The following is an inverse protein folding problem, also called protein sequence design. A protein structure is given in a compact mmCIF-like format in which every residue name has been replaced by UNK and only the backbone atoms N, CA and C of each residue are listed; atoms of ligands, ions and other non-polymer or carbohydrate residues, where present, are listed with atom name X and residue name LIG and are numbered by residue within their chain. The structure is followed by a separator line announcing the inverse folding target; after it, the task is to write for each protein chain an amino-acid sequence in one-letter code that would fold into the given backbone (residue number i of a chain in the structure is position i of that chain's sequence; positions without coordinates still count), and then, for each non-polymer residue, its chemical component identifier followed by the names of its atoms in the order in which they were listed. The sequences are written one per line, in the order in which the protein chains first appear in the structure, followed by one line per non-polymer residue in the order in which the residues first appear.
data_IF_245667256962
#
_entry.id   IF_245667256962
#
_cell.length_a   1.000
_cell.length_b   1.000
_cell.length_c   1.000
_cell.angle_alpha   90.00
_cell.angle_beta   90.00
_cell.angle_gamma   90.00
#
_symmetry.space_group_name_H-M   'P 1'
#
loop_
_entity.id
_entity.type
_entity.pdbx_description
1 polymer ?
#
# COMPACT_ATOMS: atom_id res chain seq x y z
N UNK A 1 -15.13 -6.46 10.65
CA UNK A 1 -15.18 -6.63 9.08
C UNK A 1 -16.49 -6.70 8.59
N UNK A 2 -16.95 -6.46 7.81
CA UNK A 2 -18.31 -6.78 7.44
C UNK A 2 -18.28 -6.85 5.59
N UNK A 3 -19.02 -7.64 5.49
CA UNK A 3 -19.18 -8.37 3.75
C UNK A 3 -20.21 -7.52 2.86
N UNK A 4 -19.86 -6.88 1.66
CA UNK A 4 -20.91 -6.39 0.51
C UNK A 4 -21.37 -7.76 0.03
N UNK A 5 -23.18 -7.65 -0.14
CA UNK A 5 -24.00 -9.20 -0.12
C UNK A 5 -24.47 -8.61 -1.91
N UNK A 6 -23.80 -6.85 -2.44
CA UNK A 6 -24.26 -7.04 -3.91
C UNK A 6 -25.07 -5.40 -3.43
N UNK A 7 -25.93 -5.41 -2.30
CA UNK A 7 -26.88 -3.92 -2.42
C UNK A 7 -26.54 -3.45 -1.03
N UNK A 8 -26.06 -4.30 0.10
CA UNK A 8 -25.54 -3.80 1.36
C UNK A 8 -24.77 -4.52 2.35
N UNK A 9 -24.19 -3.95 2.51
CA UNK A 9 -23.37 -4.43 3.93
C UNK A 9 -23.80 -5.27 5.17
N UNK A 10 -23.07 -6.70 4.94
CA UNK A 10 -23.72 -7.37 6.48
C UNK A 10 -23.72 -6.96 7.58
N UNK A 11 -23.76 -7.40 9.03
CA UNK A 11 -23.28 -7.06 10.03
C UNK A 11 -21.71 -7.36 10.22
N UNK A 12 -21.54 -6.22 11.25
CA UNK A 12 -20.10 -5.91 11.24
C UNK A 12 -19.48 -6.86 12.33
N UNK A 13 -18.45 -7.97 12.03
CA UNK A 13 -18.00 -8.30 12.90
C UNK A 13 -16.51 -7.83 13.55
N UNK A 14 -16.09 -8.61 14.41
CA UNK A 14 -15.31 -8.32 14.88
C UNK A 14 -13.65 -8.72 14.77
N UNK A 15 -12.72 -8.53 14.56
CA UNK A 15 -11.54 -9.29 14.34
C UNK A 15 -10.25 -9.56 15.08
N UNK A 16 -10.04 -8.37 15.87
CA UNK A 16 -9.43 -8.32 17.12
C UNK A 16 -9.70 -6.97 18.14
N UNK A 17 -9.39 -7.47 19.49
CA UNK A 17 -10.00 -6.61 20.27
C UNK A 17 -8.39 -6.51 21.57
N UNK A 18 -7.47 -5.45 21.53
CA UNK A 18 -6.42 -5.41 22.84
C UNK A 18 -6.62 -3.97 23.33
N UNK A 19 -5.98 -3.85 24.78
CA UNK A 19 -6.27 -2.37 25.38
C UNK A 19 -4.76 -1.69 24.80
N UNK A 20 -3.83 -2.36 24.26
CA UNK A 20 -2.99 -1.86 23.65
C UNK A 20 -3.00 -1.44 21.90
N UNK A 21 -4.76 -1.56 21.46
CA UNK A 21 -4.25 -1.37 20.20
C UNK A 21 -3.87 -0.16 19.51
N UNK A 22 -3.22 0.25 18.42
CA UNK A 22 -2.55 1.58 18.20
C UNK A 22 -3.11 1.99 16.73
N UNK A 23 -3.91 2.96 16.73
CA UNK A 23 -4.09 3.12 15.53
C UNK A 23 -3.74 4.69 14.92
N UNK A 24 -2.71 4.50 14.01
CA UNK A 24 -2.38 5.44 13.00
C UNK A 24 -2.90 5.82 12.09
N UNK A 25 -2.63 7.17 11.41
CA UNK A 25 -3.63 7.29 10.31
C UNK A 25 -3.13 7.26 9.04
N UNK A 26 -1.74 7.18 8.82
CA UNK A 26 -0.63 6.31 7.77
C UNK A 26 -0.39 5.15 7.82
N UNK A 27 -0.88 4.50 8.93
CA UNK A 27 -0.21 2.94 8.59
C UNK A 27 -1.73 2.18 9.11
N UNK A 28 -2.13 1.76 8.33
CA UNK A 28 -3.47 1.43 8.24
C UNK A 28 -3.79 -0.37 8.50
N UNK A 29 -4.81 -1.21 9.09
CA UNK A 29 -4.72 -2.33 9.10
C UNK A 29 -5.45 -2.70 7.53
N UNK A 30 -4.79 -4.05 7.59
CA UNK A 30 -5.33 -4.55 5.92
C UNK A 30 -5.94 -6.10 6.32
N UNK A 31 -6.89 -6.59 5.40
CA UNK A 31 -7.77 -7.77 5.35
C UNK A 31 -6.69 -8.56 4.26
N UNK A 32 -6.33 -9.30 3.82
CA UNK A 32 -6.41 -10.22 2.38
C UNK A 32 -6.84 -11.60 2.51
N UNK A 33 -7.70 -11.95 1.37
CA UNK A 33 -7.79 -13.95 1.31
C UNK A 33 -6.77 -14.29 0.90
N UNK A 34 -6.03 -15.79 0.89
CA UNK A 34 -5.17 -16.88 0.51
C UNK A 34 -5.74 -17.03 -0.89
N UNK A 35 -5.47 -18.08 -1.47
CA UNK A 35 -5.87 -18.90 -2.09
C UNK A 35 -6.57 -20.28 -1.78
N UNK A 36 -6.07 -20.43 -1.01
CA UNK A 36 -6.72 -21.34 0.22
C UNK A 36 -8.44 -20.77 0.91
N UNK A 37 -8.61 -19.78 0.53
CA UNK A 37 -9.78 -19.03 1.32
C UNK A 37 -9.92 -18.59 2.34
N UNK A 38 -8.54 -18.67 3.09
CA UNK A 38 -8.71 -18.03 4.52
C UNK A 38 -8.48 -16.57 4.60
N UNK A 39 -8.67 -16.30 5.62
CA UNK A 39 -8.73 -14.77 5.70
C UNK A 39 -7.68 -14.20 6.29
N UNK A 40 -6.47 -13.54 6.50
CA UNK A 40 -5.26 -12.84 7.54
C UNK A 40 -5.62 -11.61 7.19
N UNK A 41 -5.42 -11.44 8.31
CA UNK A 41 -5.77 -9.49 9.12
C UNK A 41 -4.54 -9.27 9.67
N UNK A 42 -4.22 -7.97 9.74
CA UNK A 42 -3.04 -7.29 10.43
C UNK A 42 -3.89 -5.97 11.06
N UNK A 43 -3.43 -5.31 12.36
CA UNK A 43 -3.53 -4.71 12.84
C UNK A 43 -2.33 -4.15 13.67
N UNK A 44 -2.02 -3.14 14.40
CA UNK A 44 -0.95 -3.05 15.21
C UNK A 44 -0.88 -2.49 16.40
N UNK A 45 -0.51 -3.27 17.69
CA UNK A 45 -0.33 -3.03 19.12
C UNK A 45 0.60 -2.61 19.63
N UNK A 46 0.48 -2.19 21.03
CA UNK A 46 1.67 -1.67 21.28
C UNK A 46 2.52 -2.44 21.82
N UNK A 47 3.47 -2.16 21.63
CA UNK A 47 4.63 -3.04 22.64
C UNK A 47 5.64 -2.19 24.08
N UNK A 48 5.49 -1.13 24.11
CA UNK A 48 5.86 -0.23 24.98
C UNK A 48 5.14 0.87 25.45
N UNK A 49 5.63 1.72 25.89
CA UNK A 49 5.07 3.15 26.53
C UNK A 49 4.88 4.26 25.55
N UNK A 50 6.09 3.99 24.32
CA UNK A 50 7.43 4.93 23.85
C UNK A 50 5.82 5.17 22.48
N UNK A 51 6.10 6.45 21.75
CA UNK A 51 5.58 6.75 20.80
C UNK A 51 5.57 6.08 19.69
N UNK A 52 6.40 5.02 19.55
CA UNK A 52 6.47 4.48 18.75
C UNK A 52 6.87 3.01 18.67
N UNK A 53 6.53 2.57 19.94
CA UNK A 53 6.80 1.21 20.45
C UNK A 53 5.74 0.59 19.66
N UNK A 54 5.58 0.06 18.69
CA UNK A 54 4.14 -1.37 18.20
C UNK A 54 4.82 -1.45 17.41
N UNK A 55 3.85 -3.29 17.22
CA UNK A 55 4.71 -4.24 16.22
C UNK A 55 3.16 -4.76 15.81
N UNK A 56 3.31 -5.65 14.72
CA UNK A 56 2.23 -6.11 14.10
C UNK A 56 1.52 -7.15 14.66
N UNK A 57 0.24 -6.86 14.59
CA UNK A 57 -0.44 -8.63 14.99
C UNK A 57 -1.37 -9.21 14.07
N UNK A 58 -1.18 -10.03 13.87
CA UNK A 58 -1.58 -11.42 12.65
C UNK A 58 -2.56 -12.30 13.31
N UNK A 59 -3.93 -11.93 12.63
CA UNK A 59 -5.04 -12.48 13.10
C UNK A 59 -5.66 -13.52 11.39
N UNK A 60 -5.95 -14.53 11.31
CA UNK A 60 -6.31 -15.74 10.81
C UNK A 60 -7.91 -16.20 11.20
N UNK A 61 -8.79 -16.46 9.86
CA UNK A 61 -10.19 -17.22 9.57
C UNK A 61 -9.94 -18.08 9.11
N UNK A 62 -10.71 -19.05 9.12
CA UNK A 62 -10.59 -19.81 8.47
C UNK A 62 -12.50 -20.30 7.94
N UNK A 63 -13.04 -19.55 8.40
CA UNK A 63 -14.60 -19.59 8.23
C UNK A 63 -15.31 -18.51 7.61
N UNK A 64 -14.68 -17.61 6.92
CA UNK A 64 -14.77 -16.63 6.08
C UNK A 64 -15.27 -15.33 7.17
N UNK A 65 -14.47 -15.39 7.99
CA UNK A 65 -14.42 -14.13 9.30
C UNK A 65 -15.38 -14.03 10.29
N UNK A 66 -16.48 -15.54 10.41
CA UNK A 66 -16.97 -15.66 11.31
C UNK A 66 -16.31 -15.79 12.56
N UNK A 67 -14.84 -16.10 12.78
CA UNK A 67 -14.10 -16.45 13.54
C UNK A 67 -12.52 -16.11 13.62
N UNK A 68 -11.72 -15.56 14.43
CA UNK A 68 -10.58 -15.16 14.29
C UNK A 68 -10.09 -15.86 15.54
N UNK A 69 -8.26 -16.48 14.43
CA UNK A 69 -7.30 -16.59 15.39
C UNK A 69 -6.28 -15.76 15.49
N UNK A 70 -5.50 -15.38 16.75
CA UNK A 70 -4.30 -14.42 16.61
C UNK A 70 -3.22 -15.88 16.58
N UNK A 71 -2.59 -15.47 15.15
CA UNK A 71 -0.97 -15.96 14.88
C UNK A 71 -0.20 -15.23 16.08
N UNK A 72 -0.01 -14.35 16.40
CA UNK A 72 0.89 -13.27 17.81
C UNK A 72 1.49 -12.61 16.42
N UNK A 73 2.88 -11.82 16.71
CA UNK A 73 3.46 -11.16 15.70
C UNK A 73 3.69 -11.73 14.94
N UNK A 74 4.23 -10.77 13.92
CA UNK A 74 4.49 -10.89 12.41
C UNK A 74 5.62 -11.20 12.51
N UNK A 75 6.59 -10.53 13.03
CA UNK A 75 8.41 -10.50 13.62
C UNK A 75 8.50 -10.72 14.96
N UNK A 76 9.85 -10.77 14.50
CA UNK A 76 10.61 -12.10 15.57
C UNK A 76 10.89 -11.21 16.84
N UNK A 77 11.33 -10.08 16.06
CA UNK A 77 11.90 -9.00 16.80
C UNK A 77 10.62 -8.08 17.70
N UNK A 78 11.21 -7.79 19.26
CA UNK A 78 9.89 -7.41 20.13
C UNK A 78 10.35 -6.30 20.41
N UNK A 79 11.85 -5.48 20.41
CA UNK A 79 12.27 -4.26 20.89
C UNK A 79 10.98 -3.38 20.95
N UNK A 80 10.79 -2.08 21.70
CA UNK A 80 9.97 -0.93 21.95
C UNK A 80 10.57 -0.21 20.84
N UNK A 81 10.57 -0.12 19.33
CA UNK A 81 10.67 0.12 17.68
C UNK A 81 9.13 0.10 17.27
N UNK A 82 9.16 0.49 16.20
CA UNK A 82 8.45 0.38 15.02
C UNK A 82 8.86 -0.38 14.08
N UNK A 83 7.42 -0.96 13.92
CA UNK A 83 7.51 -2.19 13.21
C UNK A 83 5.81 -2.14 12.39
N UNK A 84 5.45 -1.56 11.16
CA UNK A 84 4.50 -1.51 10.62
C UNK A 84 4.54 -0.88 9.30
N UNK A 85 3.41 -0.56 8.42
CA UNK A 85 3.58 -0.20 7.30
C UNK A 85 3.26 -1.45 6.38
N UNK A 86 2.56 -2.91 7.16
CA UNK A 86 1.65 -3.82 6.61
C UNK A 86 1.52 -4.03 4.93
N UNK A 87 1.92 -4.82 3.91
CA UNK A 87 1.79 -5.12 2.85
C UNK A 87 1.08 -6.31 2.62
N UNK A 88 0.04 -7.21 2.88
CA UNK A 88 -0.11 -8.48 2.59
C UNK A 88 -0.85 -8.67 1.13
N UNK A 89 -0.19 -9.34 0.77
CA UNK A 89 -0.62 -10.47 -0.72
C UNK A 89 -0.75 -11.53 -0.79
N UNK A 90 -1.56 -12.02 -1.80
CA UNK A 90 -1.85 -13.42 -1.65
C UNK A 90 -0.68 -14.00 -3.01
N UNK A 91 0.28 -15.10 -2.91
CA UNK A 91 1.11 -15.67 -3.39
C UNK A 91 0.90 -17.64 -3.33
N UNK A 92 1.00 -17.99 -4.57
CA UNK A 92 0.78 -19.61 -4.30
C UNK A 92 -0.56 -19.91 -3.78
N UNK A 93 -0.16 -20.74 -2.53
CA UNK A 93 -0.98 -21.11 -1.96
C UNK A 93 -0.75 -20.47 -0.28
N UNK A 94 -0.22 -19.57 -0.07
CA UNK A 94 0.22 -19.07 1.12
C UNK A 94 -0.45 -16.82 1.10
N UNK A 95 0.08 -16.45 2.11
CA UNK A 95 0.19 -15.12 2.47
C UNK A 95 1.75 -14.47 2.29
N UNK A 96 2.32 -14.20 1.50
CA UNK A 96 3.48 -13.11 1.47
C UNK A 96 3.05 -11.88 2.39
N UNK A 97 3.69 -11.51 3.18
CA UNK A 97 3.71 -10.33 4.08
C UNK A 97 4.77 -9.20 3.86
N UNK A 98 4.91 -7.68 3.95
CA UNK A 98 5.88 -7.53 3.42
C UNK A 98 5.79 -5.82 4.82
N UNK A 99 7.00 -5.50 5.42
CA UNK A 99 6.72 -4.47 6.08
C UNK A 99 7.77 -3.83 6.70
N UNK A 100 7.57 -2.66 7.21
CA UNK A 100 8.96 -1.73 7.46
C UNK A 100 9.38 -2.12 9.11
N UNK A 101 10.37 -1.76 9.39
CA UNK A 101 10.84 -3.02 10.84
C UNK A 101 11.99 -1.62 11.30
N UNK A 102 11.52 -1.15 12.58
CA UNK A 102 12.13 -0.39 13.21
C UNK A 102 13.72 -1.03 13.93
N UNK A 103 13.80 -2.74 14.15
CA UNK A 103 14.49 -3.40 14.92
C UNK A 103 15.82 -2.77 15.28
N UNK A 104 16.21 -1.89 14.39
CA UNK A 104 17.78 -2.11 14.31
C UNK A 104 17.87 -0.12 15.01
N UNK A 105 16.82 0.51 15.04
CA UNK A 105 16.38 2.19 14.90
C UNK A 105 17.03 2.83 16.38
N UNK A 106 17.33 1.65 17.41
CA UNK A 106 18.14 2.09 18.77
C UNK A 106 19.76 1.80 18.72
N UNK A 107 19.79 1.24 17.60
CA UNK A 107 21.20 0.79 17.81
C UNK A 107 22.36 2.32 17.13
N UNK A 108 23.36 2.26 17.32
CA UNK A 108 24.02 3.73 16.93
C UNK A 108 24.01 3.95 15.64
N UNK A 109 23.46 4.62 14.60
CA UNK A 109 23.65 5.03 13.33
C UNK A 109 22.33 3.42 12.53
N UNK A 110 21.21 3.42 13.63
CA UNK A 110 20.32 2.13 13.35
C UNK A 110 19.40 3.02 11.87
N UNK A 111 18.65 2.11 11.14
CA UNK A 111 18.44 2.58 10.32
C UNK A 111 16.70 1.87 10.13
N UNK A 112 15.78 1.76 9.30
CA UNK A 112 14.66 1.21 9.02
C UNK A 112 15.26 0.33 8.33
N UNK A 113 14.33 -0.69 8.33
CA UNK A 113 14.61 -1.75 7.13
C UNK A 113 13.08 -2.12 6.53
N UNK A 114 13.43 -3.09 5.15
CA UNK A 114 12.18 -3.92 4.74
C UNK A 114 12.29 -4.95 4.77
N UNK A 115 11.00 -5.83 5.15
CA UNK A 115 11.41 -7.36 5.54
C UNK A 115 10.26 -7.93 5.07
N UNK A 116 10.33 -9.26 4.92
CA UNK A 116 9.41 -9.64 4.37
C UNK A 116 8.88 -11.74 5.12
N UNK A 117 8.31 -11.40 5.30
CA UNK A 117 7.74 -13.28 6.02
C UNK A 117 6.34 -13.97 4.95
N UNK A 118 6.24 -15.28 5.14
CA UNK A 118 5.27 -16.20 4.56
C UNK A 118 3.95 -16.72 5.97
N UNK A 119 3.09 -16.33 5.50
CA UNK A 119 1.97 -16.71 6.86
C UNK A 119 1.55 -17.98 5.63
N UNK A 120 1.62 -18.95 6.25
CA UNK A 120 1.23 -20.53 5.58
C UNK A 120 0.29 -21.21 7.23
N UNK A 121 -1.01 -21.15 6.48
CA UNK A 121 -1.75 -21.94 7.89
C UNK A 121 -1.65 -21.24 9.05
N UNK A 122 -1.39 -21.69 10.30
CA UNK A 122 -0.90 -21.40 11.58
C UNK A 122 0.49 -20.66 11.63
N UNK A 123 1.19 -20.43 10.61
CA UNK A 123 2.87 -20.43 11.16
C UNK A 123 3.21 -19.10 10.24
N UNK A 124 4.29 -18.45 11.06
CA UNK A 124 4.73 -17.50 10.38
C UNK A 124 6.31 -17.77 9.72
N UNK A 125 6.78 -18.05 8.83
CA UNK A 125 7.97 -18.28 8.79
C UNK A 125 8.52 -17.55 7.53
N UNK A 126 9.87 -18.58 7.07
CA UNK A 126 10.93 -17.36 6.21
C UNK A 126 11.10 -16.30 6.09
N UNK A 127 11.10 -15.66 7.91
CA UNK A 127 11.26 -13.74 7.95
C UNK A 127 13.03 -13.43 7.35
N UNK A 128 12.51 -12.83 6.25
CA UNK A 128 14.01 -12.30 5.36
C UNK A 128 14.14 -10.43 5.53
N UNK A 129 15.06 -10.22 5.76
CA UNK A 129 15.41 -8.75 5.71
C UNK A 129 16.01 -8.78 3.82
N UNK A 130 14.79 -7.36 3.14
CA UNK A 130 15.36 -6.97 1.72
C UNK A 130 16.09 -6.08 1.41
N UNK A 131 15.74 -5.11 2.18
CA UNK A 131 16.90 -3.22 2.31
C UNK A 131 17.09 -3.50 3.87
N UNK A 132 18.00 -2.85 4.10
CA UNK A 132 18.69 -2.46 5.51
C UNK A 132 18.54 -0.84 5.77
N UNK A 133 18.04 -0.40 4.71
CA UNK A 133 18.37 1.37 4.79
C UNK A 133 17.04 1.86 3.97
N UNK A 134 15.71 1.78 4.71
CA UNK A 134 14.65 2.37 3.68
C UNK A 134 13.82 3.62 4.67
N UNK A 135 13.15 4.45 4.08
CA UNK A 135 12.27 5.53 4.42
C UNK A 135 11.27 4.73 5.63
N UNK A 136 11.12 5.95 6.65
CA UNK A 136 10.82 5.14 8.14
C UNK A 136 9.55 5.05 7.81
N UNK A 137 8.34 5.92 7.19
CA UNK A 137 7.25 6.39 7.62
C UNK A 137 6.19 6.13 6.36
N UNK A 138 6.48 5.50 5.26
CA UNK A 138 5.93 5.82 4.07
C UNK A 138 4.85 4.42 4.01
N UNK A 139 3.91 4.25 3.45
CA UNK A 139 3.54 2.88 2.98
C UNK A 139 3.91 2.40 2.13
N UNK A 140 4.17 1.09 1.88
CA UNK A 140 4.89 0.21 0.57
C UNK A 140 3.37 -0.43 0.36
N UNK A 141 4.02 -0.63 -0.84
CA UNK A 141 2.74 -1.42 -2.18
C UNK A 141 3.44 -3.21 -2.28
N UNK A 142 2.81 -4.07 -2.64
CA UNK A 142 3.17 -5.29 -3.47
C UNK A 142 2.10 -6.35 -4.29
N UNK A 143 2.59 -6.57 -4.93
CA UNK A 143 1.58 -7.77 -6.51
C UNK A 143 2.41 -8.71 -6.08
N UNK A 144 1.27 -9.61 -6.51
CA UNK A 144 1.76 -10.94 -7.06
C UNK A 144 2.09 -10.64 -8.09
N UNK A 145 3.51 -11.86 -8.85
CA UNK A 145 3.58 -12.08 -10.11
C UNK A 145 3.73 -13.33 -10.48
N UNK A 146 3.58 -13.49 -12.30
CA UNK A 146 3.69 -15.21 -12.39
C UNK A 146 5.26 -15.09 -11.59
N UNK A 147 5.22 -16.09 -10.87
CA UNK A 147 6.11 -17.23 -10.41
C UNK A 147 7.20 -16.53 -9.29
N UNK A 148 6.37 -15.75 -8.53
CA UNK A 148 6.69 -14.55 -7.27
C UNK A 148 6.23 -13.45 -7.08
N UNK A 149 6.63 -12.31 -6.49
CA UNK A 149 6.37 -11.13 -6.26
C UNK A 149 6.74 -9.90 -6.69
N UNK A 150 6.58 -8.95 -6.24
CA UNK A 150 7.03 -7.86 -6.26
C UNK A 150 6.83 -6.51 -4.96
N UNK A 151 7.50 -5.72 -4.74
CA UNK A 151 7.63 -5.14 -3.43
C UNK A 151 8.21 -3.37 -4.30
N UNK A 152 7.17 -2.73 -3.81
CA UNK A 152 8.05 -1.33 -4.02
C UNK A 152 7.71 -0.31 -2.65
N UNK A 153 8.59 0.31 -2.95
CA UNK A 153 8.97 1.03 -1.23
C UNK A 153 9.36 2.35 -1.49
N UNK A 154 9.47 3.43 -0.99
CA UNK A 154 10.14 4.39 -0.45
C UNK A 154 11.53 4.36 0.36
N UNK A 155 12.24 4.63 -0.70
CA UNK A 155 13.95 3.91 -0.29
C UNK A 155 14.58 5.46 0.91
N UNK A 156 15.67 5.13 1.03
CA UNK A 156 16.64 6.09 1.77
C UNK A 156 18.23 6.13 1.61
N UNK A 157 18.28 6.63 0.16
CA UNK A 157 19.36 6.80 -0.77
C UNK A 157 20.41 7.72 -0.11
N UNK A 158 21.79 7.55 -0.18
CA UNK A 158 22.60 8.35 0.05
C UNK A 158 22.23 10.15 -0.04
N UNK A 159 22.58 10.91 0.92
CA UNK A 159 22.25 12.55 0.69
C UNK A 159 20.82 12.60 0.90
N UNK A 160 19.61 11.83 1.86
CA UNK A 160 18.41 11.69 1.92
C UNK A 160 17.70 11.83 0.59
N UNK A 161 18.06 11.02 -0.32
CA UNK A 161 17.13 10.91 -1.98
C UNK A 161 16.66 9.85 -1.32
N UNK A 162 15.24 10.70 -1.44
CA UNK A 162 13.58 9.53 -1.23
C UNK A 162 13.11 9.07 -2.36
N UNK A 163 13.64 8.24 -3.56
CA UNK A 163 13.09 8.07 -4.59
C UNK A 163 12.02 6.47 -4.13
N UNK A 164 11.55 5.96 -5.27
CA UNK A 164 10.98 4.90 -5.41
C UNK A 164 11.85 3.70 -5.60
N UNK A 165 12.31 2.80 -4.82
CA UNK A 165 12.42 1.58 -5.50
C UNK A 165 11.98 -0.05 -5.47
N UNK A 166 11.68 -0.41 -6.33
CA UNK A 166 11.44 -1.75 -6.28
C UNK A 166 12.34 -3.14 -6.30
N UNK A 167 11.59 -3.89 -5.61
CA UNK A 167 12.86 -5.34 -5.60
C UNK A 167 11.49 -6.38 -6.06
N UNK A 168 11.82 -7.41 -6.92
CA UNK A 168 11.36 -8.28 -7.35
C UNK A 168 11.79 -10.06 -6.53
N UNK A 169 10.76 -10.15 -6.14
CA UNK A 169 11.03 -11.72 -5.33
C UNK A 169 10.57 -12.88 -6.14
N UNK A 170 11.89 -14.06 -6.33
CA UNK A 170 11.15 -15.12 -7.28
C UNK A 170 11.87 -16.68 -7.31
N UNK A 171 11.36 -17.11 -6.71
CA UNK A 171 11.60 -19.00 -5.76
C UNK A 171 12.47 -18.50 -4.60
N UNK A 172 11.54 -17.43 -3.52
CA UNK A 172 12.45 -17.04 -2.54
C UNK A 172 13.74 -15.94 -2.43
N UNK A 173 13.95 -15.81 -3.57
CA UNK A 173 15.38 -15.11 -3.79
C UNK A 173 14.92 -13.43 -4.73
N UNK A 174 15.50 -12.70 -3.78
CA UNK A 174 14.60 -11.36 -4.25
C UNK A 174 16.06 -10.52 -5.19
N UNK A 175 15.73 -9.78 -6.46
CA UNK A 175 16.78 -9.13 -6.61
C UNK A 175 16.91 -7.86 -5.74
N UNK A 176 18.81 -7.03 -6.02
CA UNK A 176 18.72 -5.91 -5.63
C UNK A 176 17.30 -4.70 -5.83
N UNK A 177 17.59 -3.95 -5.51
CA UNK A 177 16.83 -2.98 -4.84
C UNK A 177 17.47 -2.02 -6.04
N UNK A 178 16.39 -1.40 -7.28
CA UNK A 178 16.21 -0.56 -8.21
C UNK A 178 15.57 0.76 -8.44
N UNK A 179 15.93 1.63 -8.69
CA UNK A 179 15.08 2.42 -8.40
C UNK A 179 14.16 2.78 -9.50
N UNK A 180 12.42 2.57 -9.58
CA UNK A 180 11.94 3.07 -11.12
C UNK A 180 12.03 4.13 -11.64
N UNK A 181 12.49 5.16 -11.33
CA UNK A 181 13.02 6.37 -11.96
C UNK A 181 13.74 7.11 -10.96
N UNK A 182 14.74 7.77 -11.52
CA UNK A 182 15.43 8.99 -11.15
C UNK A 182 14.95 10.54 -10.65
N UNK A 183 14.17 10.40 -9.53
CA UNK A 183 13.41 11.53 -9.67
C UNK A 183 14.51 12.58 -8.67
N UNK A 184 15.71 11.97 -8.13
CA UNK A 184 16.49 12.93 -7.01
C UNK A 184 15.98 13.65 -6.23
N UNK A 185 14.84 13.11 -5.41
CA UNK A 185 13.86 14.23 -4.20
C UNK A 185 14.86 13.75 -3.36
N UNK A 186 15.64 15.32 -3.03
CA UNK A 186 16.05 15.20 -1.62
C UNK A 186 15.14 15.88 -0.62
N UNK A 187 14.95 14.73 0.41
CA UNK A 187 14.27 15.24 1.34
C UNK A 187 14.32 14.54 2.77
N UNK A 188 14.94 15.43 3.48
CA UNK A 188 15.43 15.03 5.07
C UNK A 188 14.42 14.92 6.03
N UNK A 189 13.65 14.09 6.23
CA UNK A 189 12.07 13.57 6.99
C UNK A 189 11.65 12.53 6.02
N UNK A 190 10.25 12.86 6.99
CA UNK A 190 9.01 11.96 6.80
C UNK A 190 8.00 12.30 5.86
N UNK A 191 8.05 12.16 4.83
CA UNK A 191 7.20 12.82 3.47
C UNK A 191 5.59 12.13 3.84
N UNK A 192 6.16 10.69 4.32
CA UNK A 192 4.36 9.59 4.41
C UNK A 192 3.70 9.93 3.39
N UNK A 193 4.43 9.62 2.20
CA UNK A 193 3.96 9.12 0.78
C UNK A 193 4.47 8.21 0.37
N UNK A 194 3.89 7.05 0.23
CA UNK A 194 4.60 5.90 -0.32
C UNK A 194 3.97 5.33 -1.81
N UNK A 195 4.19 4.61 -2.32
CA UNK A 195 4.00 4.13 -3.94
C UNK A 195 2.91 3.27 -3.59
N UNK A 196 2.41 3.17 -4.58
CA UNK A 196 1.25 2.38 -5.08
C UNK A 196 1.65 1.40 -6.03
N UNK A 197 0.64 0.05 -6.18
CA UNK A 197 1.55 -0.37 -7.33
C UNK A 197 0.36 -1.73 -7.83
N UNK A 198 0.14 -1.75 -8.73
CA UNK A 198 -0.64 -2.60 -9.37
C UNK A 198 -0.61 -3.26 -10.50
N UNK A 199 -1.22 -4.33 -11.08
CA UNK A 199 -0.88 -5.27 -12.49
C UNK A 199 -2.57 -5.99 -12.44
N UNK A 200 -2.40 -5.69 -14.15
CA UNK A 200 -3.86 -6.66 -14.89
C UNK A 200 -2.75 -8.11 -15.47
N UNK A 201 -1.51 -8.43 -15.04
CA UNK A 201 -1.11 -9.45 -15.44
C UNK A 201 0.05 -9.16 -16.59
N UNK A 202 -0.36 -8.24 -17.87
CA UNK A 202 0.49 -8.01 -18.60
C UNK A 202 1.61 -6.76 -18.37
N UNK A 203 0.76 -5.88 -17.82
CA UNK A 203 1.62 -4.61 -16.88
C UNK A 203 1.73 -4.41 -15.79
N UNK A 204 2.68 -3.92 -15.16
CA UNK A 204 3.08 -3.15 -13.44
C UNK A 204 2.53 -1.97 -13.72
N UNK A 205 1.82 -1.10 -12.53
CA UNK A 205 1.16 0.27 -13.20
C UNK A 205 1.95 0.69 -11.02
N UNK A 206 2.76 1.71 -11.19
CA UNK A 206 3.37 2.41 -10.18
C UNK A 206 3.09 3.72 -9.85
N UNK A 207 1.92 4.35 -8.99
CA UNK A 207 2.02 5.62 -8.74
C UNK A 207 2.82 6.33 -7.66
N UNK A 208 2.94 6.96 -7.77
CA UNK A 208 4.31 8.01 -6.64
C UNK A 208 3.96 9.55 -6.44
N UNK A 209 4.02 9.78 -5.15
CA UNK A 209 3.78 11.35 -4.87
C UNK A 209 6.09 11.79 -5.20
N UNK A 210 6.01 12.60 -5.68
CA UNK A 210 7.25 13.16 -5.49
C UNK A 210 7.78 14.85 -5.83
N UNK A 211 8.73 15.19 -5.58
CA UNK A 211 9.00 16.66 -6.01
C UNK A 211 10.17 16.69 -7.06
N UNK A 212 10.03 17.00 -7.90
CA UNK A 212 10.40 17.28 -8.84
C UNK A 212 11.22 18.83 -9.46
N UNK A 213 12.30 19.67 -9.18
CA UNK A 213 12.62 21.03 -9.62
C UNK A 213 11.33 21.85 -8.46
N UNK A 214 11.23 21.31 -7.38
CA UNK A 214 10.31 22.20 -6.60
C UNK A 214 8.56 22.50 -6.95
N UNK A 215 8.41 21.28 -7.76
CA UNK A 215 6.88 21.07 -7.46
C UNK A 215 6.90 19.54 -7.30
N UNK A 216 5.97 19.67 -6.63
CA UNK A 216 4.83 18.17 -6.26
C UNK A 216 4.51 17.95 -7.32
N UNK A 217 4.40 16.78 -7.16
CA UNK A 217 3.62 15.89 -8.68
C UNK A 217 3.10 14.11 -8.39
N UNK A 218 1.88 13.96 -8.91
CA UNK A 218 2.11 12.22 -9.14
C UNK A 218 2.17 11.99 -10.58
N UNK A 219 3.08 11.40 -10.29
CA UNK A 219 2.96 10.33 -11.65
C UNK A 219 3.32 8.70 -11.64
N UNK A 220 2.14 8.01 -12.43
CA UNK A 220 2.32 7.03 -13.12
C UNK A 220 3.23 6.38 -13.76
N UNK A 221 3.95 5.70 -13.67
CA UNK A 221 4.75 4.75 -14.57
C UNK A 221 4.47 3.45 -15.05
N UNK A 222 3.97 2.83 -16.14
CA UNK A 222 3.36 1.58 -16.60
C UNK A 222 4.64 0.85 -17.44
N UNK A 223 4.79 -0.10 -17.12
CA UNK A 223 6.07 -0.90 -17.45
C UNK A 223 5.20 -2.71 -17.45
N UNK A 224 6.11 -3.41 -18.32
CA UNK A 224 6.39 -4.78 -18.06
C UNK A 224 6.91 -5.57 -16.99
N UNK A 225 6.79 -6.71 -16.34
CA UNK A 225 7.56 -7.51 -15.85
C UNK A 225 9.17 -7.02 -15.84
N UNK A 226 10.37 -7.25 -15.29
CA UNK A 226 11.55 -6.88 -15.55
C UNK A 226 11.79 -5.56 -16.34
N UNK A 227 10.94 -4.48 -16.91
CA UNK A 227 11.45 -3.41 -17.32
C UNK A 227 10.86 -2.42 -17.05
N UNK A 228 11.56 -2.29 -15.70
CA UNK A 228 11.01 -0.54 -15.29
C UNK A 228 11.52 -0.08 -15.78
N UNK A 229 12.65 0.58 -16.01
CA UNK A 229 13.59 1.12 -16.77
C UNK A 229 12.97 2.23 -17.87
N UNK A 230 12.29 0.72 -18.69
CA UNK A 230 11.85 1.55 -20.31
C UNK A 230 10.72 1.53 -19.72
N UNK A 231 10.12 1.90 -18.52
CA UNK A 231 8.50 2.22 -18.17
C UNK A 231 7.80 3.65 -18.78
N UNK A 232 7.02 3.46 -18.92
CA UNK A 232 6.10 5.16 -19.92
C UNK A 232 5.77 5.77 -18.48
N UNK A 233 6.11 6.94 -18.14
CA UNK A 233 5.96 7.98 -16.93
C UNK A 233 4.37 8.86 -17.55
N UNK A 234 3.31 9.19 -17.23
CA UNK A 234 2.53 9.98 -16.82
C UNK A 234 2.12 10.61 -15.95
N UNK A 235 2.67 12.23 -16.17
CA UNK A 235 1.67 12.69 -14.82
C UNK A 235 0.53 13.10 -14.86
N UNK A 236 0.36 12.58 -13.55
CA UNK A 236 -1.17 12.50 -13.00
C UNK A 236 -1.99 13.92 -12.64
N UNK A 237 -1.06 14.67 -12.04
CA UNK A 237 -1.39 16.21 -11.38
C UNK A 237 0.25 16.39 -10.94
N UNK A 238 0.30 18.38 -11.14
CA UNK A 238 1.04 19.07 -10.75
C UNK A 238 -0.05 20.01 -9.86
N UNK A 239 -1.06 20.07 -9.48
CA UNK A 239 -1.75 21.12 -9.08
C UNK A 239 -2.29 20.87 -7.76
N UNK A 240 -1.18 21.39 -7.31
CA UNK A 240 -1.29 20.99 -5.38
C UNK A 240 -1.67 19.35 -5.11
N UNK A 241 -0.83 18.77 -5.81
CA UNK A 241 -0.92 17.32 -4.95
C UNK A 241 -0.66 17.61 -3.63
N UNK A 242 -1.57 16.50 -2.94
CA UNK A 242 -1.02 16.34 -1.15
C UNK A 242 -0.38 14.57 -1.15
N UNK A 243 -0.48 13.95 -2.30
CA UNK A 243 -0.26 12.63 -2.31
C UNK A 243 -1.34 11.60 -1.90
N UNK A 244 -0.81 10.13 -1.03
CA UNK A 244 -1.56 9.37 -0.42
C UNK A 244 -1.92 8.44 -1.78
N UNK A 245 -1.48 8.04 -3.07
CA UNK A 245 -1.80 7.66 -3.85
C UNK A 245 -2.29 5.65 -3.29
N UNK A 246 -3.29 5.27 -3.96
CA UNK A 246 -3.70 4.22 -4.21
C UNK A 246 -4.09 3.49 -5.95
N UNK A 247 -3.34 2.74 -6.22
CA UNK A 247 -3.87 2.13 -7.56
C UNK A 247 -3.87 0.87 -7.99
N UNK A 248 -5.39 0.93 -8.64
CA UNK A 248 -5.30 -0.53 -9.12
C UNK A 248 -5.90 -0.65 -10.52
N UNK A 249 -5.50 -1.76 -11.10
CA UNK A 249 -5.91 -2.17 -12.69
C UNK A 249 -7.25 -3.11 -12.54
N UNK A 250 -7.96 -2.13 -14.00
CA UNK A 250 -8.78 -3.52 -14.61
C UNK A 250 -7.84 -4.02 -15.78
N UNK A 251 -8.77 -4.82 -16.24
CA UNK A 251 -8.64 -5.63 -17.96
C UNK A 251 -7.96 -4.30 -18.78
N UNK A 252 -8.46 -3.38 -18.69
CA UNK A 252 -8.60 -2.33 -20.01
C UNK A 252 -8.27 -0.74 -19.49
N UNK A 253 -7.46 -1.10 -18.27
CA UNK A 253 -7.13 0.68 -17.86
C UNK A 253 -6.92 0.26 -16.41
N UNK A 254 -5.66 1.14 -15.98
CA UNK A 254 -5.48 1.65 -14.81
C UNK A 254 -6.19 3.13 -13.53
N UNK A 255 -6.85 2.54 -12.92
CA UNK A 255 -7.90 3.70 -12.00
C UNK A 255 -6.54 4.61 -10.83
N UNK A 256 -6.00 5.38 -10.82
CA UNK A 256 -5.06 5.67 -10.04
C UNK A 256 -6.29 7.23 -9.04
N UNK A 257 -5.92 6.74 -7.55
CA UNK A 257 -6.97 7.86 -6.52
C UNK A 257 -5.87 8.45 -6.04
N UNK A 258 -5.79 10.28 -5.50
CA UNK A 258 -5.10 10.58 -4.80
C UNK A 258 -5.65 11.48 -4.13
N UNK A 259 -5.18 11.96 -2.91
CA UNK A 259 -5.15 13.54 -2.32
C UNK A 259 -4.75 14.74 -2.94
N UNK A 260 -5.28 15.85 -3.70
CA UNK A 260 -5.66 17.22 -3.57
C UNK A 260 -6.42 18.25 -3.69
N UNK A 261 -5.67 19.42 -4.16
CA UNK A 261 -6.18 20.57 -3.32
C UNK A 261 -7.21 21.18 -4.47
N UNK A 262 -8.51 21.71 -4.48
CA UNK A 262 -9.09 22.69 -5.15
C UNK A 262 -9.65 23.57 -4.93
N UNK A 263 -9.57 24.79 -5.26
CA UNK A 263 -10.09 26.26 -4.32
C UNK A 263 -9.80 26.29 -3.23
N UNK A 264 -8.63 25.79 -2.62
CA UNK A 264 -8.53 25.30 -1.19
C UNK A 264 -9.16 24.28 -0.28
N UNK A 265 -10.25 23.95 -1.18
CA UNK A 265 -10.40 22.65 -0.80
C UNK A 265 -10.12 21.45 -0.62
N UNK A 266 -9.59 20.03 0.26
CA UNK A 266 -9.02 18.74 0.27
C UNK A 266 -10.08 17.91 -0.80
N UNK A 267 -9.56 17.41 -1.68
CA UNK A 267 -10.60 16.28 -2.37
C UNK A 267 -9.86 15.43 -2.67
N UNK A 268 -10.53 14.49 -2.77
CA UNK A 268 -9.89 13.28 -3.69
C UNK A 268 -10.29 13.22 -5.18
N UNK A 269 -9.04 12.73 -5.95
CA UNK A 269 -9.36 12.83 -7.13
C UNK A 269 -9.03 11.67 -7.44
N UNK A 270 -9.32 11.33 -8.61
CA UNK A 270 -9.17 10.06 -9.59
C UNK A 270 -8.74 9.98 -11.22
N UNK A 271 -7.91 9.67 -11.66
CA UNK A 271 -7.64 9.55 -13.00
C UNK A 271 -7.80 8.02 -13.89
N UNK A 272 -8.41 7.57 -15.05
CA UNK A 272 -8.50 6.97 -15.65
C UNK A 272 -7.57 6.38 -16.53
N UNK A 273 -6.45 6.08 -16.71
CA UNK A 273 -5.48 5.69 -17.75
C UNK A 273 -5.68 4.42 -18.71
N UNK A 274 -5.72 4.43 -19.85
CA UNK A 274 -5.61 3.48 -20.76
C UNK A 274 -3.69 2.43 -21.01
N UNK A 275 -4.12 1.17 -20.81
CA UNK A 275 -2.48 0.20 -20.38
C UNK A 275 -2.02 1.30 -21.77
N UNK A 276 -1.70 1.51 -23.00
CA UNK A 276 -1.20 2.37 -23.73
C UNK A 276 -0.32 3.86 -23.02
N UNK A 277 -1.14 4.12 -21.56
CA UNK A 277 -0.49 5.01 -21.17
C UNK A 277 -1.31 6.97 -21.64
N UNK A 278 -2.15 6.51 -22.15
CA UNK A 278 -3.46 7.81 -22.44
C UNK A 278 -4.13 7.94 -21.29
N UNK A 279 -4.59 9.39 -20.39
CA UNK A 279 -4.99 9.81 -19.69
C UNK A 279 -6.90 9.87 -20.15
N UNK A 280 -7.38 9.13 -20.01
CA UNK A 280 -9.04 9.08 -20.33
C UNK A 280 -10.27 9.85 -19.82
N UNK A 281 -9.79 10.24 -18.40
CA UNK A 281 -10.66 10.53 -17.63
C UNK A 281 -9.85 10.85 -16.31
N UNK A 282 -9.93 12.29 -16.20
CA UNK A 282 -9.63 12.89 -14.88
C UNK A 282 -10.97 13.62 -13.93
N UNK A 283 -10.99 13.27 -12.61
CA UNK A 283 -11.63 14.23 -12.03
C UNK A 283 -11.75 14.33 -10.29
N UNK A 284 -12.27 14.87 -9.96
CA UNK A 284 -12.56 15.26 -8.41
C UNK A 284 -14.09 13.87 -8.53
N UNK A 285 -13.70 13.51 -6.92
CA UNK A 285 -14.63 12.18 -7.07
C UNK A 285 -15.58 12.81 -5.65
N UNK A 286 -14.46 13.28 -4.40
CA UNK A 286 -15.46 14.17 -3.14
C UNK A 286 -14.38 15.06 -3.03
N UNK A 287 -15.20 16.07 -1.48
CA UNK A 287 -14.19 16.93 -0.97
C UNK A 287 -14.43 15.90 0.52
N UNK A 288 -13.05 16.29 1.12
CA UNK A 288 -12.58 15.47 2.08
C UNK A 288 -11.83 16.08 2.99
N UNK A 289 -11.59 15.94 4.41
CA UNK A 289 -10.62 16.78 5.51
C UNK A 289 -9.67 17.01 5.34
N UNK A 290 -9.36 17.97 5.29
CA UNK A 290 -8.04 18.73 5.31
C UNK A 290 -7.33 18.12 5.91
N UNK A 291 -7.04 17.39 7.09
CA UNK A 291 -6.04 17.46 7.97
C UNK A 291 -5.36 15.67 7.93
N UNK A 292 -5.20 15.12 8.42
CA UNK A 292 -4.23 14.04 8.46
C UNK A 292 -5.38 12.48 8.89
N UNK A 293 -6.45 13.09 9.48
CA UNK A 293 -7.49 12.20 9.77
C UNK A 293 -8.17 11.47 8.46
N UNK A 294 -8.28 12.47 7.36
CA UNK A 294 -8.34 11.62 6.70
C UNK A 294 -7.79 10.22 5.95
N UNK A 295 -6.95 10.35 6.54
CA UNK A 295 -5.99 8.86 6.19
C UNK A 295 -5.48 8.26 4.97
N UNK A 296 -5.30 7.27 4.82
CA UNK A 296 -4.98 6.67 3.52
C UNK A 296 -6.23 6.24 2.56
N UNK A 297 -6.68 6.79 1.53
CA UNK A 297 -7.94 6.27 0.42
C UNK A 297 -7.10 4.87 0.10
N UNK A 298 -7.92 3.65 0.19
CA UNK A 298 -8.16 2.78 -0.56
C UNK A 298 -8.82 2.39 -1.78
N UNK A 299 -8.19 1.37 -2.95
CA UNK A 299 -9.50 1.28 -3.73
C UNK A 299 -9.18 -0.12 -3.90
N UNK A 300 -10.13 -0.74 -4.79
CA UNK A 300 -9.96 -1.86 -5.33
C UNK A 300 -10.95 -2.20 -6.92
N UNK A 301 -11.16 -2.68 -7.75
CA UNK A 301 -11.55 -3.01 -8.67
C UNK A 301 -12.60 -4.42 -9.06
N UNK A 302 -13.59 -4.45 -8.63
CA UNK A 302 -14.40 -5.54 -8.64
C UNK A 302 -15.63 -5.47 -9.54
N UNK A 303 -15.94 -6.55 -9.98
CA UNK A 303 -17.08 -6.69 -11.03
C UNK A 303 -17.45 -5.24 -11.89
N UNK A 304 -16.79 -4.60 -12.47
CA UNK A 304 -16.77 -3.46 -13.19
C UNK A 304 -17.11 -2.14 -12.26
N UNK A 305 -16.61 -1.87 -11.16
CA UNK A 305 -16.72 -1.03 -10.37
C UNK A 305 -15.54 -1.03 -10.27
N UNK A 306 -15.03 0.53 -10.02
CA UNK A 306 -14.25 1.25 -8.95
C UNK A 306 -14.85 1.33 -7.71
N UNK A 307 -14.40 0.83 -6.59
CA UNK A 307 -14.52 1.09 -5.38
C UNK A 307 -13.68 1.79 -4.56
N UNK A 308 -13.91 2.82 -3.72
CA UNK A 308 -13.32 3.73 -3.31
C UNK A 308 -13.48 3.85 -1.77
N UNK A 309 -12.83 4.06 -0.79
CA UNK A 309 -12.84 3.64 0.47
C UNK A 309 -12.03 4.98 1.19
N UNK A 310 -12.67 6.15 1.87
CA UNK A 310 -11.89 7.19 2.52
C UNK A 310 -11.85 6.97 4.16
N UNK A 311 -11.57 7.79 4.80
CA UNK A 311 -11.97 8.88 5.80
C UNK A 311 -12.29 9.95 5.90
N UNK A 312 -13.66 10.11 6.47
CA UNK A 312 -14.32 12.03 6.47
C UNK A 312 -14.99 11.89 7.77
N UNK A 313 -14.76 12.94 8.21
CA UNK A 313 -16.11 12.74 9.46
C UNK A 313 -15.77 11.93 10.60
N UNK A 314 -14.64 11.32 10.94
CA UNK A 314 -14.47 10.34 11.89
C UNK A 314 -14.98 8.91 11.41
N UNK A 315 -15.35 8.30 10.16
CA UNK A 315 -15.94 7.85 9.77
C UNK A 315 -15.35 7.24 8.37
N UNK A 316 -14.99 6.19 8.38
CA UNK A 316 -15.32 5.20 6.95
C UNK A 316 -16.15 5.27 5.85
N UNK A 317 -15.62 6.13 4.71
CA UNK A 317 -16.69 5.99 3.64
C UNK A 317 -16.29 5.17 2.73
N UNK A 318 -17.22 4.58 2.19
CA UNK A 318 -17.33 4.11 0.57
C UNK A 318 -18.52 4.34 -0.38
N UNK A 319 -17.52 5.00 -1.99
CA UNK A 319 -18.53 4.70 -3.08
C UNK A 319 -17.95 3.57 -4.17
N UNK A 320 -18.57 3.72 -4.80
CA UNK A 320 -18.24 3.03 -5.91
C UNK A 320 -18.36 3.78 -7.65
N UNK A 321 -17.54 3.68 -8.85
CA UNK A 321 -17.61 3.97 -9.63
C UNK A 321 -17.57 3.20 -10.73
N UNK A 322 -19.04 3.35 -11.83
CA UNK A 322 -18.73 2.08 -12.41
C UNK A 322 -17.61 2.41 -13.68
N UNK A 323 -17.31 1.48 -14.16
CA UNK A 323 -16.26 1.35 -15.18
C UNK A 323 -16.94 1.73 -16.66
N UNK A 324 -16.61 2.65 -17.60
CA UNK A 324 -17.27 2.97 -18.63
C UNK A 324 -16.46 1.71 -18.96
N UNK A 325 -17.40 1.18 -19.62
CA UNK A 325 -16.90 -0.19 -20.74
C UNK A 325 -17.21 0.76 -22.28
N UNK A 326 -16.19 0.56 -22.76
CA UNK A 326 -16.27 0.81 -23.93
C UNK A 326 -16.78 -0.26 -24.90
N UNK A 327 -17.81 -0.45 -24.93
CA UNK A 327 -18.31 -1.37 -26.18
C UNK A 327 -18.28 -0.66 -27.45
N UNK A 328 -16.81 -1.62 -27.83
CA UNK A 328 -16.10 -1.34 -28.96
C UNK A 328 -16.99 -1.77 -29.93
N UNK A 329 -17.27 -0.49 -31.21
CA UNK A 329 -17.85 -0.74 -32.35
C UNK A 329 -17.23 -1.67 -33.79
#
# INVERSE_FOLDING_TARGET
MATWNGSEFDEIRLIAKSKGMFANWADIPSLVEAPSGDLYAHWLNRIGNETYAYGIQIERSIDHGKSWQSLGWLHNDTSTTEHGFVSLIPENRHVRAFWLDGGQMKKPRGKMMLRTAILDGNEIKSENMIDDDVCTCCPIGAIQLPGGSAVVYRDRLPQEIRDISLVHIKNDSWSKPSRIQNDNWVMPGCPVNGPSIATNGDIIAVSRFTVIKNKAKIILRLFKDGQAESGKEITLDENIPVGRCTTVCSKDAVYNIWIGVDKKQTVLRMAEVSLSGKIKRKITLVPIDKDRSSGMPRAIFSNNYLWVSWTGSNQVRLGRLKANIETGD
#
